data_IF_318924103049
#
_entry.id   IF_318924103049
#
_cell.length_a   1.000
_cell.length_b   1.000
_cell.length_c   1.000
_cell.angle_alpha   90.00
_cell.angle_beta   90.00
_cell.angle_gamma   90.00
#
_symmetry.space_group_name_H-M   'P 1'
#
loop_
_entity.id
_entity.type
_entity.pdbx_description
1 polymer ?
#
# COMPACT_ATOMS: atom_id res chain seq x y z
N UNK A 1 -28.17 8.46 -8.61
CA UNK A 1 -27.29 6.88 -8.10
C UNK A 1 -25.78 7.23 -7.93
N UNK A 2 -24.62 7.68 -8.37
CA UNK A 2 -23.25 7.83 -7.93
C UNK A 2 -23.30 9.28 -6.48
N UNK A 3 -23.89 9.93 -7.34
CA UNK A 3 -24.21 11.61 -6.06
C UNK A 3 -24.78 10.97 -4.68
N UNK A 4 -25.56 10.01 -4.85
CA UNK A 4 -26.56 9.32 -3.35
C UNK A 4 -25.39 8.60 -3.04
N UNK A 5 -24.55 7.96 -3.43
CA UNK A 5 -23.61 7.09 -2.71
C UNK A 5 -22.59 7.54 -2.23
N UNK A 6 -22.44 8.81 -2.82
CA UNK A 6 -20.79 9.11 -2.75
C UNK A 6 -21.37 10.83 -2.55
N UNK A 7 -21.43 10.80 -1.68
CA UNK A 7 -22.29 12.19 -1.08
C UNK A 7 -21.26 13.42 -1.10
N UNK A 8 -19.52 12.87 -0.87
CA UNK A 8 -18.19 13.94 -0.93
C UNK A 8 -17.54 13.57 -2.01
N UNK A 9 -18.02 12.81 -3.17
CA UNK A 9 -17.74 12.61 -4.65
C UNK A 9 -16.45 11.26 -4.56
N UNK A 10 -15.78 11.18 -5.36
CA UNK A 10 -15.12 10.13 -5.37
C UNK A 10 -13.55 10.01 -5.55
N UNK A 11 -13.48 11.67 -4.99
CA UNK A 11 -11.83 11.88 -5.09
C UNK A 11 -11.18 11.88 -3.63
N UNK A 12 -10.07 12.77 -3.52
CA UNK A 12 -9.39 12.69 -2.51
C UNK A 12 -10.20 12.69 -1.09
N UNK A 13 -11.25 14.19 -1.24
CA UNK A 13 -11.71 14.54 -0.54
C UNK A 13 -13.08 13.67 0.08
N UNK A 14 -13.56 12.74 -0.82
CA UNK A 14 -14.22 11.40 0.25
C UNK A 14 -13.34 10.41 0.52
N UNK A 15 -12.31 9.73 -0.03
CA UNK A 15 -11.16 9.26 1.15
C UNK A 15 -11.15 9.62 2.00
N UNK A 16 -10.60 10.98 2.37
CA UNK A 16 -10.52 11.47 3.55
C UNK A 16 -11.57 11.71 4.84
N UNK A 17 -13.01 11.55 4.19
CA UNK A 17 -14.16 11.21 5.02
C UNK A 17 -14.01 9.35 4.96
N UNK A 18 -13.90 8.87 4.34
CA UNK A 18 -13.81 7.40 4.88
C UNK A 18 -13.05 7.01 5.54
N UNK A 19 -11.82 7.80 5.89
CA UNK A 19 -10.77 7.54 6.58
C UNK A 19 -11.29 8.04 7.87
N UNK A 20 -11.94 9.15 8.08
CA UNK A 20 -12.72 9.17 9.65
C UNK A 20 -13.32 8.15 9.83
N UNK A 21 -14.31 7.72 9.15
CA UNK A 21 -15.77 6.80 9.19
C UNK A 21 -15.10 5.42 9.75
N UNK A 22 -13.56 5.16 8.89
CA UNK A 22 -13.02 3.79 9.60
C UNK A 22 -12.75 4.03 11.03
N UNK A 23 -12.60 5.23 11.59
CA UNK A 23 -11.38 5.49 12.65
C UNK A 23 -12.29 5.18 13.50
N UNK A 24 -13.56 4.80 13.20
CA UNK A 24 -15.03 4.44 14.48
C UNK A 24 -15.21 3.62 14.27
N UNK A 25 -14.56 2.50 13.49
CA UNK A 25 -14.83 1.59 13.25
C UNK A 25 -13.68 0.93 14.35
N UNK A 26 -14.66 -0.35 14.75
CA UNK A 26 -13.30 -1.51 15.28
C UNK A 26 -12.39 -1.72 14.51
N UNK A 27 -10.95 -1.79 15.16
CA UNK A 27 -9.61 -1.91 14.66
C UNK A 27 -9.85 -3.01 13.85
N UNK A 28 -9.75 -4.56 13.87
CA UNK A 28 -9.93 -5.60 12.99
C UNK A 28 -10.65 -4.68 11.16
N UNK A 29 -11.92 -4.27 11.46
CA UNK A 29 -12.79 -3.67 10.23
C UNK A 29 -12.55 -1.97 9.84
N UNK A 30 -11.35 -1.92 10.12
CA UNK A 30 -10.22 -0.60 9.65
C UNK A 30 -9.60 -0.87 8.14
N UNK A 31 -10.16 -0.80 6.95
CA UNK A 31 -9.78 -1.00 5.59
C UNK A 31 -8.55 0.29 4.94
N UNK A 32 -9.62 1.36 5.36
CA UNK A 32 -8.38 2.65 4.69
C UNK A 32 -7.53 3.07 5.82
N UNK A 33 -6.23 3.28 5.91
CA UNK A 33 -5.21 3.09 6.78
C UNK A 33 -4.93 4.78 6.71
N UNK A 34 -4.32 5.21 5.88
CA UNK A 34 -3.74 6.50 5.06
C UNK A 34 -4.40 7.13 4.06
N UNK A 35 -4.43 8.58 3.70
CA UNK A 35 -5.41 9.23 2.91
C UNK A 35 -4.50 10.69 3.03
N UNK A 36 -3.25 10.89 2.25
CA UNK A 36 -2.38 11.79 2.38
C UNK A 36 -2.07 12.54 0.50
N UNK A 37 -1.51 13.49 0.91
CA UNK A 37 -0.84 14.92 0.26
C UNK A 37 0.35 14.69 0.40
N UNK A 38 1.17 14.54 -0.04
CA UNK A 38 3.09 15.02 0.31
C UNK A 38 3.67 15.62 -1.13
N UNK A 39 4.39 16.82 -0.79
CA UNK A 39 5.41 17.15 -1.80
C UNK A 39 6.20 16.30 -2.38
N UNK A 40 6.64 16.19 -3.89
CA UNK A 40 7.90 15.72 -4.13
C UNK A 40 8.50 16.60 -5.00
N UNK A 41 10.26 16.17 -4.48
CA UNK A 41 11.41 16.56 -4.58
C UNK A 41 11.59 17.36 -5.84
N UNK A 42 11.35 16.95 -7.19
CA UNK A 42 11.17 17.53 -7.90
C UNK A 42 9.80 18.63 -9.11
N UNK A 43 9.47 18.51 -7.90
CA UNK A 43 8.10 19.94 -7.67
C UNK A 43 6.54 18.70 -8.18
N UNK A 44 5.48 19.27 -7.59
CA UNK A 44 4.41 18.30 -7.80
C UNK A 44 3.49 17.68 -6.51
N UNK A 45 3.22 17.10 -6.79
CA UNK A 45 1.91 16.63 -5.55
C UNK A 45 1.89 15.12 -5.63
N UNK A 46 2.40 14.06 -4.74
CA UNK A 46 1.97 13.01 -4.56
C UNK A 46 0.78 12.38 -3.61
N UNK A 47 -0.40 12.12 -4.24
CA UNK A 47 -1.51 12.00 -3.72
C UNK A 47 -1.53 10.11 -3.21
N UNK A 48 -1.26 9.58 -1.96
CA UNK A 48 -1.80 8.46 -1.59
C UNK A 48 -3.08 8.07 -1.09
N UNK A 49 -3.39 7.16 -1.36
CA UNK A 49 -4.50 6.40 -0.13
C UNK A 49 -4.38 4.63 0.14
N UNK A 50 -3.89 4.19 1.29
CA UNK A 50 -3.42 2.53 1.83
C UNK A 50 -4.82 2.38 2.28
N UNK A 51 -4.66 0.75 1.79
CA UNK A 51 -6.14 0.11 2.18
C UNK A 51 -5.98 -1.15 2.57
N UNK A 52 -5.61 -0.94 3.74
CA UNK A 52 -5.33 -2.88 4.60
C UNK A 52 -5.76 -3.05 5.41
N UNK A 53 -6.74 -4.13 6.04
CA UNK A 53 -7.09 -4.60 6.83
C UNK A 53 -5.70 -4.86 8.01
N UNK A 54 -5.82 -5.14 9.78
CA UNK A 54 -4.87 -5.51 10.55
C UNK A 54 -4.27 -7.19 10.00
N UNK A 55 -5.52 -7.23 9.60
CA UNK A 55 -5.03 -9.37 9.47
C UNK A 55 -4.08 -8.93 7.89
N UNK A 56 -4.22 -7.88 7.02
CA UNK A 56 -3.34 -8.15 5.89
C UNK A 56 -1.67 -7.64 6.17
N UNK A 57 -2.13 -6.85 7.25
CA UNK A 57 -0.73 -6.45 7.90
C UNK A 57 -0.14 -8.04 8.29
N UNK A 58 -0.81 -9.14 8.63
CA UNK A 58 0.38 -9.84 9.40
C UNK A 58 0.54 -10.99 8.12
N UNK A 59 -0.32 -10.87 7.12
CA UNK A 59 -0.17 -11.91 5.89
C UNK A 59 1.39 -10.33 5.25
N UNK A 60 0.96 -9.65 5.35
CA UNK A 60 2.68 -8.80 4.54
C UNK A 60 3.59 -9.26 5.49
N UNK A 61 3.54 -9.20 6.48
CA UNK A 61 4.71 -9.78 7.59
C UNK A 61 5.43 -10.97 7.55
N UNK A 62 4.24 -11.77 6.93
CA UNK A 62 4.54 -13.73 7.21
C UNK A 62 5.37 -13.79 5.58
N UNK A 63 4.58 -13.00 4.49
CA UNK A 63 5.28 -13.73 2.65
C UNK A 63 6.80 -13.28 3.10
N UNK A 64 6.94 -14.16 2.05
CA UNK A 64 9.02 -14.32 2.13
C UNK A 64 9.04 -13.86 0.27
N UNK A 65 8.33 -13.79 -0.47
CA UNK A 65 8.02 -13.57 -1.93
C UNK A 65 7.07 -12.70 -2.20
N UNK A 66 6.91 -11.64 -1.32
CA UNK A 66 5.74 -10.50 -1.97
C UNK A 66 6.01 -10.24 -3.65
N UNK A 67 4.81 -10.17 -4.21
CA UNK A 67 4.93 -9.52 -6.02
C UNK A 67 4.46 -8.48 -6.28
N UNK A 68 4.82 -7.28 -6.37
CA UNK A 68 4.02 -6.10 -7.09
C UNK A 68 2.92 -5.99 -8.32
N UNK A 69 1.71 -5.72 -8.12
CA UNK A 69 0.93 -5.40 -9.40
C UNK A 69 0.34 -3.85 -9.36
N UNK A 70 0.86 -3.29 -10.41
CA UNK A 70 0.59 -1.66 -10.84
C UNK A 70 -0.32 -1.87 -11.97
N UNK A 71 -1.50 -1.85 -11.85
CA UNK A 71 -3.06 -1.88 -12.75
C UNK A 71 -3.36 -0.61 -13.27
N UNK A 72 -2.76 -0.16 -14.55
CA UNK A 72 -3.66 0.83 -14.82
C UNK A 72 -4.75 0.88 -15.59
N UNK A 73 -5.43 0.50 -14.27
CA UNK A 73 -6.88 0.89 -14.62
C UNK A 73 -7.06 2.06 -15.01
N UNK A 74 -7.88 2.45 -15.77
CA UNK A 74 -7.90 3.53 -16.74
C UNK A 74 -9.03 4.44 -15.79
N UNK A 75 -9.09 4.56 -14.53
CA UNK A 75 -10.19 5.75 -14.00
C UNK A 75 -9.18 7.15 -13.68
N UNK A 76 -9.03 7.98 -14.35
CA UNK A 76 -9.25 9.66 -14.07
C UNK A 76 -7.84 9.21 -13.22
N UNK A 77 -6.87 9.66 -13.29
CA UNK A 77 -5.21 10.31 -12.38
C UNK A 77 -4.97 9.17 -11.60
N UNK A 78 -5.81 8.05 -11.39
CA UNK A 78 -5.28 7.32 -9.91
C UNK A 78 -4.83 6.21 -10.66
N UNK A 79 -3.67 5.41 -10.13
CA UNK A 79 -2.87 4.26 -10.76
C UNK A 79 -3.43 3.37 -9.49
N UNK A 80 -3.63 2.15 -9.40
CA UNK A 80 -4.14 0.98 -8.55
C UNK A 80 -2.76 0.28 -7.84
N UNK A 81 -2.31 0.34 -7.24
CA UNK A 81 -1.19 -0.49 -6.41
C UNK A 81 -1.66 -1.68 -5.80
N UNK A 82 -1.18 -2.63 -5.84
CA UNK A 82 -1.37 -4.12 -5.49
C UNK A 82 0.19 -5.04 -4.84
N UNK A 83 0.23 -5.65 -3.53
CA UNK A 83 1.19 -5.90 -2.84
C UNK A 83 0.23 -7.23 -2.56
N UNK A 84 1.02 -8.35 -3.33
CA UNK A 84 0.23 -9.81 -3.47
C UNK A 84 1.28 -11.13 -2.48
N UNK A 85 0.91 -11.67 -1.82
CA UNK A 85 2.05 -12.80 -1.74
C UNK A 85 0.99 -14.41 -1.57
N UNK A 86 1.97 -15.02 -2.16
CA UNK A 86 1.24 -16.75 -1.89
C UNK A 86 1.78 -17.36 -0.80
N UNK A 87 0.29 -18.08 -0.47
CA UNK A 87 0.26 -18.88 0.32
C UNK A 87 -0.29 -20.26 0.33
N UNK A 88 0.90 -20.77 1.23
CA UNK A 88 0.60 -22.27 1.10
C UNK A 88 -0.79 -22.38 1.51
N UNK A 89 -0.90 -22.34 2.97
CA UNK A 89 -2.38 -22.36 3.28
C UNK A 89 -3.67 -22.31 2.94
N UNK A 90 -3.45 -21.31 2.03
CA UNK A 90 -4.52 -20.91 1.34
C UNK A 90 -4.83 -21.50 -0.43
N UNK A 91 -3.43 -21.89 -0.81
CA UNK A 91 -3.24 -22.78 -1.90
C UNK A 91 -3.72 -21.47 -3.13
N UNK A 92 -2.96 -20.29 -2.71
CA UNK A 92 -3.86 -19.02 -3.56
C UNK A 92 -2.71 -18.05 -3.00
N UNK A 93 -3.04 -17.23 -4.31
CA UNK A 93 -2.40 -15.83 -3.67
C UNK A 93 -3.12 -14.75 -3.06
N UNK A 94 -3.01 -13.52 -2.19
CA UNK A 94 -3.71 -12.99 -1.35
C UNK A 94 -2.92 -11.77 -1.52
N UNK A 95 -3.87 -10.98 -1.76
CA UNK A 95 -3.63 -9.55 -1.59
C UNK A 95 -3.57 -8.60 -0.26
N UNK A 96 -1.87 -8.75 -0.02
CA UNK A 96 -1.87 -7.99 1.52
C UNK A 96 -1.68 -6.57 1.94
N UNK A 97 -1.57 -5.80 0.63
CA UNK A 97 -1.72 -4.65 0.66
C UNK A 97 -2.42 -4.16 -0.34
N UNK A 98 -3.19 -3.00 -0.70
CA UNK A 98 -3.58 -2.76 -1.64
C UNK A 98 -3.91 -0.62 -1.76
N UNK A 99 -3.17 -0.15 -2.57
CA UNK A 99 -2.81 1.53 -2.31
C UNK A 99 -3.42 2.20 -3.67
N UNK A 100 -3.74 3.45 -3.80
CA UNK A 100 -4.28 4.17 -5.24
C UNK A 100 -3.16 5.47 -4.48
N UNK A 101 -2.39 5.35 -5.88
CA UNK A 101 -1.38 6.50 -6.43
C UNK A 101 -1.56 7.43 -7.72
N UNK A 102 -0.94 8.51 -7.80
CA UNK A 102 -1.11 9.54 -8.94
C UNK A 102 0.74 9.23 -9.73
N UNK A 103 1.20 8.78 -9.20
CA UNK A 103 3.13 8.77 -9.53
C UNK A 103 3.80 7.41 -8.78
N UNK A 104 4.39 7.34 -10.03
CA UNK A 104 5.18 5.78 -9.86
C UNK A 104 7.33 6.54 -9.87
N UNK A 105 7.02 7.92 -9.62
CA UNK A 105 8.55 8.16 -9.34
C UNK A 105 8.80 7.62 -8.12
N UNK A 106 10.37 7.28 -8.17
CA UNK A 106 10.90 6.72 -6.70
C UNK A 106 10.84 7.04 -5.76
N UNK A 107 10.48 8.67 -5.49
CA UNK A 107 10.39 9.04 -4.02
C UNK A 107 8.58 8.91 -3.97
N UNK A 108 8.17 8.73 -5.08
CA UNK A 108 6.43 8.36 -4.62
C UNK A 108 6.87 7.28 -4.07
N UNK A 109 7.07 6.00 -4.45
CA UNK A 109 7.26 4.53 -4.05
C UNK A 109 7.89 4.49 -2.40
N UNK A 110 9.44 5.60 -2.27
CA UNK A 110 9.38 5.35 -1.25
C UNK A 110 8.61 5.88 -0.23
N UNK A 111 8.06 6.89 -0.33
CA UNK A 111 6.65 7.42 0.66
C UNK A 111 5.66 6.15 0.63
N UNK A 112 5.26 5.79 -0.33
CA UNK A 112 4.45 4.33 -0.65
C UNK A 112 4.43 3.16 0.49
N UNK A 113 5.82 2.64 0.15
CA UNK A 113 6.45 1.79 1.14
C UNK A 113 6.95 2.05 2.43
N UNK A 114 6.73 3.31 3.08
CA UNK A 114 7.15 3.95 4.19
C UNK A 114 5.91 3.62 4.43
N UNK A 115 4.76 4.13 4.10
CA UNK A 115 3.77 4.11 5.13
C UNK A 115 3.29 2.72 5.06
N UNK A 116 3.09 1.91 4.27
CA UNK A 116 2.64 0.32 4.01
C UNK A 116 3.43 -0.12 5.25
N UNK A 117 4.67 0.41 5.63
CA UNK A 117 5.37 -0.79 6.28
C UNK A 117 5.27 -0.48 7.63
N UNK A 118 5.00 1.31 8.00
CA UNK A 118 4.69 1.78 9.12
C UNK A 118 3.10 1.15 9.87
N UNK A 119 2.30 0.77 8.54
CA UNK A 119 0.92 0.46 9.37
C UNK A 119 1.48 -1.16 9.75
N UNK A 120 1.86 -1.83 9.11
CA UNK A 120 2.21 -3.17 9.20
C UNK A 120 2.79 -2.88 10.56
N UNK A 121 3.96 -2.43 10.88
CA UNK A 121 4.58 -2.17 12.23
C UNK A 121 3.60 -1.69 13.33
N UNK A 122 2.88 -0.48 13.21
CA UNK A 122 1.67 -0.67 13.93
C UNK A 122 0.61 -1.56 14.70
N UNK A 123 0.59 -2.28 13.41
CA UNK A 123 -0.51 -3.34 13.37
C UNK A 123 0.60 -4.73 13.98
N UNK A 124 1.18 -5.11 13.97
CA UNK A 124 1.93 -6.35 14.36
C UNK A 124 3.26 -6.19 15.26
N UNK A 125 3.50 -4.81 15.83
CA UNK A 125 4.73 -4.41 16.59
C UNK A 125 5.92 -5.04 15.94
N UNK A 126 6.23 -5.30 14.86
CA UNK A 126 7.44 -5.81 14.24
C UNK A 126 7.49 -5.11 12.80
N UNK A 127 8.68 -4.47 12.95
CA UNK A 127 9.59 -4.05 11.47
C UNK A 127 9.34 -4.99 10.27
N UNK A 128 9.11 -4.36 9.11
CA UNK A 128 9.77 -5.26 7.74
C UNK A 128 10.98 -5.42 7.78
N UNK A 129 11.61 -6.61 7.42
CA UNK A 129 12.66 -7.15 7.35
C UNK A 129 13.32 -7.54 6.30
N UNK A 130 14.01 -7.39 5.80
CA UNK A 130 14.60 -7.58 3.93
C UNK A 130 15.63 -9.16 4.56
N UNK A 131 15.80 -10.46 4.03
CA UNK A 131 16.63 -11.18 4.54
C UNK A 131 18.26 -11.00 3.88
N UNK A 132 18.33 -10.44 2.62
CA UNK A 132 19.82 -9.95 2.74
C UNK A 132 20.27 -8.79 3.97
N UNK A 133 19.53 -8.38 4.49
CA UNK A 133 20.30 -7.70 5.44
C UNK A 133 20.35 -8.05 7.02
N UNK A 134 19.41 -8.93 7.45
CA UNK A 134 19.04 -9.35 8.87
C UNK A 134 18.95 -10.79 9.05
N UNK A 135 19.45 -11.68 7.69
CA UNK A 135 19.01 -12.89 8.16
C UNK A 135 17.46 -12.88 7.75
N UNK A 136 16.62 -12.61 7.62
CA UNK A 136 14.93 -12.99 8.26
C UNK A 136 14.35 -11.85 7.11
N UNK A 137 13.01 -12.70 6.95
CA UNK A 137 11.68 -11.56 6.05
C UNK A 137 11.93 -11.68 5.07
N UNK A 138 11.56 -10.76 4.27
CA UNK A 138 11.53 -10.95 2.65
C UNK A 138 12.84 -10.93 1.90
N UNK A 139 12.61 -12.47 1.43
CA UNK A 139 13.42 -12.80 0.44
C UNK A 139 13.82 -12.13 -1.12
N UNK A 140 12.67 -11.94 -1.82
CA UNK A 140 12.28 -11.40 -2.86
C UNK A 140 11.59 -10.98 -2.85
N UNK A 141 11.72 -9.79 -3.31
CA UNK A 141 10.36 -8.57 -3.79
C UNK A 141 10.13 -8.25 -5.21
N UNK A 142 9.26 -9.49 -6.12
CA UNK A 142 9.16 -9.29 -7.44
C UNK A 142 8.11 -8.04 -7.89
N UNK A 143 7.88 -7.59 -8.91
CA UNK A 143 7.68 -6.35 -9.56
C UNK A 143 7.31 -6.68 -10.79
N UNK A 144 5.88 -6.46 -11.21
CA UNK A 144 5.35 -6.31 -12.68
C UNK A 144 5.70 -5.03 -13.53
N UNK A 145 6.50 -5.29 -14.63
CA UNK A 145 5.99 -3.56 -15.25
C UNK A 145 6.96 -2.30 -14.32
N UNK A 146 7.91 -2.87 -13.82
CA UNK A 146 8.85 -1.51 -13.46
C UNK A 146 10.19 -2.04 -13.88
N UNK A 147 10.60 -0.53 -14.38
CA UNK A 147 12.32 -0.58 -15.07
C UNK A 147 12.36 -0.93 -13.64
N UNK A 148 13.57 -1.52 -13.54
CA UNK A 148 14.34 -1.81 -12.29
C UNK A 148 14.68 -1.07 -11.33
N UNK A 149 15.07 -1.30 -10.67
CA UNK A 149 15.55 -0.12 -8.95
C UNK A 149 15.28 -0.01 -8.16
N UNK A 150 13.39 -0.24 -7.91
CA UNK A 150 12.95 0.50 -6.79
C UNK A 150 13.45 0.16 -5.45
N UNK A 151 13.77 -0.98 -5.36
CA UNK A 151 14.07 -2.10 -3.93
C UNK A 151 15.06 -1.52 -3.46
N UNK A 152 16.63 -0.81 -4.09
CA UNK A 152 17.69 -0.60 -3.72
C UNK A 152 17.64 0.93 -2.66
N UNK A 153 16.72 1.91 -2.78
CA UNK A 153 17.01 2.69 -2.30
C UNK A 153 15.82 2.86 -0.97
N UNK A 154 15.48 1.68 -0.58
CA UNK A 154 14.81 2.09 0.28
C UNK A 154 15.61 1.48 2.56
N UNK A 155 17.14 1.47 1.68
CA UNK A 155 17.79 1.19 2.84
C UNK A 155 18.44 2.31 3.25
N UNK A 156 18.27 3.71 3.06
CA UNK A 156 19.01 3.96 3.46
C UNK A 156 18.25 5.36 4.18
#
# INVERSE_FOLDING_TARGET
MRSELFLDGTGLQGAYRLLEEHKLLAFEDRYIRAVEEHALAVGGTFKLVVCMFPAMSQLLLETRHPSIDTAFKRHHLWQEFEIEGWFDEYNRSIVVAHAFIISQSADAHKILFTHIFSIMEQDTGKPARFHYIRGTGYEIFMADGHGSWVCADMVE
#
